data_IF_893208875892
#
_entry.id   IF_893208875892
#
_cell.length_a   1.000
_cell.length_b   1.000
_cell.length_c   1.000
_cell.angle_alpha   90.00
_cell.angle_beta   90.00
_cell.angle_gamma   90.00
#
_symmetry.space_group_name_H-M   'P 1'
#
loop_
_entity.id
_entity.type
_entity.pdbx_description
1 polymer ?
#
# COMPACT_ATOMS: atom_id res chain seq x y z
N UNK A 1 13.71 1.19 9.56
CA UNK A 1 12.35 2.50 10.01
C UNK A 1 11.59 1.88 8.30
N UNK A 2 10.33 1.46 8.69
CA UNK A 2 9.79 0.42 8.13
C UNK A 2 10.45 -0.34 7.12
N UNK A 3 10.95 -1.60 8.53
CA UNK A 3 11.50 -2.98 7.36
C UNK A 3 10.50 -3.55 6.26
N UNK A 4 10.96 -3.61 5.18
CA UNK A 4 10.22 -4.31 4.43
C UNK A 4 9.35 -5.88 4.50
N UNK A 5 10.47 -6.24 5.54
CA UNK A 5 9.55 -7.41 6.26
C UNK A 5 10.34 -7.73 7.78
N UNK A 6 8.74 -7.37 8.30
CA UNK A 6 9.14 -7.65 10.33
C UNK A 6 10.18 -8.38 10.67
N UNK A 7 9.96 -9.80 10.02
CA UNK A 7 11.23 -10.48 10.41
C UNK A 7 12.36 -10.55 10.12
N UNK A 8 12.52 -9.14 9.00
CA UNK A 8 14.67 -9.18 9.30
C UNK A 8 14.75 -8.71 10.48
N UNK A 9 14.34 -8.37 11.74
CA UNK A 9 14.65 -8.14 13.20
C UNK A 9 14.93 -9.33 13.62
N UNK A 10 14.36 -10.72 13.36
CA UNK A 10 14.75 -12.43 14.08
C UNK A 10 16.83 -12.16 13.14
N UNK A 11 17.18 -11.56 12.13
CA UNK A 11 18.54 -11.70 12.12
C UNK A 11 19.37 -11.08 12.61
N UNK A 12 19.08 -10.09 13.77
CA UNK A 12 20.10 -9.82 14.48
C UNK A 12 20.07 -10.55 15.79
N UNK A 13 21.45 -10.46 16.43
CA UNK A 13 21.26 -10.86 17.95
C UNK A 13 21.20 -10.00 18.85
N UNK A 14 21.31 -8.32 18.27
CA UNK A 14 20.95 -7.66 18.74
C UNK A 14 19.92 -6.58 19.12
N UNK A 15 19.39 -5.75 19.71
CA UNK A 15 18.11 -4.88 19.78
C UNK A 15 17.86 -4.37 18.04
N UNK A 16 17.23 -4.57 17.84
CA UNK A 16 16.65 -3.74 16.77
C UNK A 16 15.57 -2.65 16.63
N UNK A 17 15.47 -1.58 16.78
CA UNK A 17 14.43 -0.70 16.85
C UNK A 17 13.75 -0.50 15.82
N UNK A 18 12.74 -0.69 15.18
CA UNK A 18 11.79 -0.68 13.85
C UNK A 18 10.67 0.37 14.07
N UNK A 19 10.86 2.05 13.43
CA UNK A 19 10.50 2.77 13.89
C UNK A 19 8.95 2.37 12.78
N UNK A 20 7.86 2.91 12.71
CA UNK A 20 6.51 3.36 11.69
C UNK A 20 6.25 4.81 10.74
N UNK A 21 6.55 4.51 9.99
CA UNK A 21 6.32 6.13 9.37
C UNK A 21 4.98 6.57 9.19
N UNK A 22 3.85 5.15 9.45
CA UNK A 22 2.21 5.00 9.32
C UNK A 22 1.54 6.65 10.23
N UNK A 23 2.19 6.75 11.42
CA UNK A 23 1.86 7.80 11.99
C UNK A 23 2.10 9.26 11.30
N UNK A 24 3.29 9.68 10.76
CA UNK A 24 3.40 10.89 9.54
C UNK A 24 2.97 10.94 8.35
N UNK A 25 2.54 9.14 7.65
CA UNK A 25 1.81 9.44 6.40
C UNK A 25 0.44 9.62 7.03
N UNK A 26 -0.47 9.51 7.82
CA UNK A 26 -2.17 9.82 8.46
C UNK A 26 -2.01 10.39 8.52
N UNK A 27 -1.45 11.60 9.08
CA UNK A 27 -0.75 13.07 9.22
C UNK A 27 -1.02 13.80 7.77
N UNK A 28 -0.11 13.53 7.61
CA UNK A 28 0.59 13.65 5.71
C UNK A 28 -1.39 13.44 5.03
N UNK A 29 -1.55 12.38 5.32
CA UNK A 29 -2.88 12.75 4.13
C UNK A 29 -3.84 13.70 4.85
N UNK A 30 -4.18 13.06 6.00
CA UNK A 30 -5.28 14.87 6.78
C UNK A 30 -5.19 15.94 6.29
N UNK A 31 -3.90 16.18 5.93
CA UNK A 31 -3.35 17.56 5.83
C UNK A 31 -3.59 18.26 4.60
N UNK A 32 -3.08 17.71 3.23
CA UNK A 32 -2.63 17.31 2.39
C UNK A 32 -3.63 16.78 1.35
N UNK A 33 -4.36 15.69 1.62
CA UNK A 33 -5.67 15.58 0.61
C UNK A 33 -6.99 15.89 0.93
N UNK A 34 -7.61 16.89 0.13
CA UNK A 34 -8.71 17.39 0.34
C UNK A 34 -9.70 15.82 0.37
N UNK A 35 -10.94 16.24 1.76
CA UNK A 35 -12.05 15.04 1.08
C UNK A 35 -11.57 13.43 0.99
N UNK A 36 -10.29 13.74 1.72
CA UNK A 36 -9.68 12.49 2.29
C UNK A 36 -10.94 10.97 2.60
N UNK A 37 -12.07 10.95 2.95
CA UNK A 37 -12.31 10.76 3.81
C UNK A 37 -13.32 9.65 2.64
N UNK A 38 -13.62 9.98 1.49
CA UNK A 38 -13.96 10.04 -0.08
C UNK A 38 -12.55 9.27 -0.65
N UNK A 39 -12.15 8.46 -0.32
CA UNK A 39 -11.00 8.00 -0.91
C UNK A 39 -10.49 6.41 -0.11
N UNK A 40 -10.31 5.79 -1.27
CA UNK A 40 -9.96 4.16 -0.59
C UNK A 40 -8.51 3.60 -0.59
N UNK A 41 -7.79 3.44 0.16
CA UNK A 41 -6.27 3.21 0.56
C UNK A 41 -6.07 1.88 -0.12
N UNK A 42 -5.26 1.95 -1.17
CA UNK A 42 -4.65 0.82 -1.91
C UNK A 42 -3.54 0.31 -2.06
N UNK A 43 -3.18 -1.16 -1.23
CA UNK A 43 -1.82 -1.78 -1.78
C UNK A 43 -1.54 -2.11 -2.79
N UNK A 44 -0.26 -2.32 -3.09
CA UNK A 44 -0.01 -2.64 -4.63
C UNK A 44 0.27 -4.23 -4.33
N UNK A 45 0.12 -5.15 -3.35
CA UNK A 45 0.59 -6.23 -3.33
C UNK A 45 0.05 -6.73 -1.61
N UNK A 46 0.17 -7.95 -1.61
CA UNK A 46 -0.69 -8.50 -0.58
C UNK A 46 0.39 -8.76 0.75
N UNK A 47 1.72 -8.19 0.83
CA UNK A 47 2.20 -7.93 1.62
C UNK A 47 2.43 -6.71 2.52
N UNK A 48 1.73 -5.64 1.90
CA UNK A 48 1.87 -4.58 2.05
C UNK A 48 0.22 -4.48 2.73
N UNK A 49 -0.47 -5.13 2.98
CA UNK A 49 -1.96 -5.33 3.14
C UNK A 49 -1.68 -5.25 4.90
N UNK A 50 -1.37 -5.63 5.53
CA UNK A 50 -0.91 -5.02 7.10
C UNK A 50 -1.38 -3.64 7.49
N UNK A 51 -0.26 -3.04 6.16
CA UNK A 51 0.17 -1.34 6.94
C UNK A 51 -1.27 -0.57 6.33
N UNK A 52 -1.73 -0.97 5.09
CA UNK A 52 -2.87 0.04 4.19
C UNK A 52 -3.94 -0.70 5.01
N UNK A 53 -4.08 -1.53 5.97
CA UNK A 53 -5.74 -1.72 6.84
C UNK A 53 -5.49 -0.73 7.92
N UNK A 54 -4.14 -0.71 8.56
CA UNK A 54 -3.75 -0.37 9.42
C UNK A 54 -3.75 1.12 9.81
N UNK A 55 -3.73 1.65 8.25
CA UNK A 55 -3.84 3.26 7.78
C UNK A 55 -5.39 3.45 7.59
N UNK A 56 -6.12 2.37 6.75
CA UNK A 56 -7.69 2.90 6.67
C UNK A 56 -8.20 3.05 7.82
N UNK A 57 -8.40 1.98 8.99
CA UNK A 57 -8.80 1.87 9.84
C UNK A 57 -8.73 2.84 10.97
N UNK A 58 -7.40 3.57 10.98
CA UNK A 58 -6.97 4.90 11.74
C UNK A 58 -7.64 5.94 10.64
N UNK A 59 -8.10 6.11 9.48
CA UNK A 59 -8.72 6.72 8.40
C UNK A 59 -10.09 6.87 8.77
N UNK A 60 -10.33 5.42 9.49
CA UNK A 60 -12.28 5.07 9.30
C UNK A 60 -12.12 5.48 7.64
N UNK A 61 -11.73 4.86 6.66
CA UNK A 61 -11.71 5.01 5.30
C UNK A 61 -12.22 3.23 4.95
N UNK A 62 -12.37 2.96 3.46
CA UNK A 62 -11.84 1.42 3.06
C UNK A 62 -10.89 1.69 2.25
N UNK A 63 -10.14 0.20 2.28
CA UNK A 63 -9.05 -0.20 1.65
C UNK A 63 -9.47 -1.37 0.65
N UNK A 64 -8.05 -1.25 -0.66
CA UNK A 64 -8.47 -2.73 -1.30
C UNK A 64 -6.90 -2.82 -1.34
N UNK A 65 -6.75 -3.56 -2.40
CA UNK A 65 -5.19 -4.52 -2.57
C UNK A 65 -5.36 -5.04 -3.97
N UNK A 66 -4.21 -5.00 -4.32
CA UNK A 66 -3.94 -5.50 -6.03
C UNK A 66 -3.27 -6.11 -5.92
N UNK A 67 -3.81 -7.21 -6.51
CA UNK A 67 -2.82 -8.82 -6.49
C UNK A 67 -2.35 -8.91 -7.78
N UNK A 68 -0.86 -8.68 -7.67
CA UNK A 68 -0.02 -9.25 -8.87
C UNK A 68 0.00 -10.60 -9.17
N UNK A 69 -0.33 -11.47 -10.56
CA UNK A 69 -0.31 -12.74 -11.02
C UNK A 69 0.41 -12.89 -12.05
N UNK A 70 1.72 -13.33 -11.55
CA UNK A 70 2.99 -13.47 -12.56
C UNK A 70 2.98 -14.82 -13.37
N UNK A 71 3.02 -14.84 -14.91
CA UNK A 71 3.37 -16.27 -14.88
C UNK A 71 4.22 -17.18 -15.04
N UNK A 72 5.50 -16.06 -15.07
CA UNK A 72 7.40 -16.11 -14.58
C UNK A 72 7.65 -15.10 -14.24
N UNK A 73 8.76 -15.90 -13.10
CA UNK A 73 9.93 -14.63 -12.46
C UNK A 73 9.87 -13.84 -13.70
N UNK A 74 9.64 -11.82 -13.19
CA UNK A 74 9.75 -11.60 -13.60
C UNK A 74 8.61 -10.81 -15.34
N UNK A 75 7.60 -11.86 -15.60
CA UNK A 75 6.47 -11.50 -16.16
C UNK A 75 5.09 -11.44 -15.42
N UNK A 76 4.58 -10.06 -15.09
CA UNK A 76 3.73 -9.77 -14.70
C UNK A 76 2.24 -10.04 -15.69
N UNK A 77 1.42 -10.87 -15.74
CA UNK A 77 0.70 -11.32 -16.73
C UNK A 77 -1.03 -10.50 -16.21
N UNK A 78 -1.24 -10.36 -14.98
CA UNK A 78 -2.36 -10.03 -14.72
C UNK A 78 -2.48 -8.88 -13.21
N UNK A 79 -2.78 -7.65 -13.36
CA UNK A 79 -3.44 -7.55 -11.66
C UNK A 79 -4.44 -7.44 -11.70
N UNK A 80 -5.33 -7.79 -10.30
CA UNK A 80 -6.59 -8.09 -9.82
C UNK A 80 -6.76 -7.28 -8.89
N UNK A 81 -7.64 -6.15 -9.21
CA UNK A 81 -8.04 -5.34 -7.80
C UNK A 81 -9.27 -6.16 -6.91
N UNK A 82 -8.77 -5.96 -5.53
CA UNK A 82 -9.48 -6.65 -4.35
C UNK A 82 -9.85 -6.12 -3.74
N UNK A 83 -11.42 -6.09 -3.62
CA UNK A 83 -11.98 -4.83 -2.35
C UNK A 83 -13.14 -4.16 -3.38
N UNK A 84 -13.89 -3.17 -3.20
CA UNK A 84 -14.91 -2.42 -4.01
C UNK A 84 -14.50 -0.94 -3.43
N UNK A 85 -14.03 -0.20 -4.96
CA UNK A 85 -13.55 0.82 -5.17
C UNK A 85 -14.77 1.86 -5.60
N UNK A 86 -15.81 1.68 -4.80
CA UNK A 86 -16.93 2.52 -5.30
C UNK A 86 -17.11 3.93 -5.52
N UNK A 87 -15.88 4.60 -4.49
CA UNK A 87 -15.48 5.51 -4.37
C UNK A 87 -14.23 6.24 -5.27
N UNK A 88 -14.51 7.46 -5.83
CA UNK A 88 -13.71 7.32 -7.50
C UNK A 88 -12.34 7.72 -7.28
N UNK A 89 -11.69 8.09 -5.64
CA UNK A 89 -10.27 7.83 -5.50
C UNK A 89 -9.91 7.58 -4.66
N UNK A 90 -7.81 7.07 -4.94
CA UNK A 90 -7.48 5.63 -4.42
C UNK A 90 -6.39 6.38 -4.14
N UNK A 91 -5.65 5.83 -3.10
CA UNK A 91 -4.08 6.16 -2.17
C UNK A 91 -3.66 5.66 -2.20
N UNK A 92 -2.47 5.09 -2.90
CA UNK A 92 -1.35 3.93 -3.21
C UNK A 92 -0.22 4.04 -2.09
N UNK A 93 -0.42 3.10 -0.96
CA UNK A 93 0.58 3.50 -0.42
C UNK A 93 1.23 1.84 -0.36
N UNK A 94 2.90 1.55 -0.56
CA UNK A 94 3.84 0.94 -0.51
C UNK A 94 4.99 1.07 0.90
N UNK A 95 5.68 0.26 1.02
CA UNK A 95 6.72 0.42 2.16
C UNK A 95 8.30 1.30 0.91
N UNK A 96 8.29 1.03 0.09
CA UNK A 96 8.95 1.11 -0.92
C UNK A 96 8.49 1.59 -2.11
N UNK A 97 9.38 2.95 -3.22
CA UNK A 97 9.22 2.65 -4.88
C UNK A 97 10.38 2.95 -5.29
N UNK A 98 11.03 1.31 -6.16
CA UNK A 98 12.28 1.77 -6.70
C UNK A 98 12.43 2.01 -8.33
N UNK A 99 12.24 1.08 -9.04
CA UNK A 99 11.89 1.16 -10.72
C UNK A 99 10.40 1.77 -11.07
N UNK A 100 9.34 2.34 -9.88
CA UNK A 100 8.09 2.95 -10.15
C UNK A 100 7.63 2.23 -11.19
N UNK A 101 7.39 1.36 -12.05
CA UNK A 101 6.82 0.65 -12.48
C UNK A 101 5.57 0.15 -11.78
N UNK A 102 5.70 -0.98 -10.96
CA UNK A 102 4.82 -0.93 -10.29
C UNK A 102 3.73 -0.12 -10.08
N UNK A 103 4.18 1.28 -9.64
CA UNK A 103 3.38 1.85 -9.41
C UNK A 103 2.39 3.02 -10.42
N UNK A 104 3.33 2.86 -11.20
CA UNK A 104 2.99 3.24 -12.22
C UNK A 104 1.66 2.28 -12.65
N UNK A 105 1.47 1.18 -12.98
CA UNK A 105 0.53 0.25 -13.58
C UNK A 105 -0.40 -0.16 -12.67
N UNK A 106 -0.25 0.14 -11.07
CA UNK A 106 -1.23 0.13 -10.71
C UNK A 106 -1.89 1.23 -10.88
N UNK A 107 -1.25 2.38 -10.73
CA UNK A 107 -2.31 3.86 -10.96
C UNK A 107 -3.00 3.96 -12.13
N UNK A 108 -2.45 2.50 -13.55
CA UNK A 108 -3.20 2.93 -14.70
C UNK A 108 -4.56 2.02 -14.42
N UNK A 109 -4.50 1.07 -13.63
CA UNK A 109 -5.16 0.38 -13.36
C UNK A 109 -6.42 0.90 -12.42
N UNK A 110 -6.05 1.48 -11.45
CA UNK A 110 -6.97 2.41 -10.80
C UNK A 110 -7.80 3.05 -11.68
N UNK A 111 -7.22 3.90 -12.60
CA UNK A 111 -8.01 4.92 -13.27
C UNK A 111 -9.09 4.15 -14.33
N UNK A 112 -8.84 3.06 -14.76
CA UNK A 112 -9.07 2.21 -15.85
C UNK A 112 -10.59 1.28 -15.17
N UNK A 113 -10.60 1.04 -13.98
CA UNK A 113 -11.27 0.61 -12.74
C UNK A 113 -12.62 1.53 -12.66
#
# INVERSE_FOLDING_TARGET
>A
MDLHASQIQGFFDIPVDNPFAEPAVIEWIKTNIPEWKDYCIVSLDAEGAKSVTTIADQLNVDFALIHKERKRANEVDRMVLVGDISQPVAILVDDEADTRGTICTAADKLIEA
#
